data_IF_401231245177
#
_entry.id   IF_401231245177
#
_cell.length_a   1.000
_cell.length_b   1.000
_cell.length_c   1.000
_cell.angle_alpha   90.00
_cell.angle_beta   90.00
_cell.angle_gamma   90.00
#
_symmetry.space_group_name_H-M   'P 1'
#
loop_
_entity.id
_entity.type
_entity.pdbx_description
1 polymer ?
#
# COMPACT_ATOMS: atom_id res chain seq x y z
N UNK A 1 -17.21 16.65 -81.59
CA UNK A 1 -16.15 17.34 -82.10
C UNK A 1 -16.59 18.67 -81.68
N UNK A 2 -16.39 19.66 -80.76
CA UNK A 2 -16.04 20.73 -80.37
C UNK A 2 -14.82 21.27 -79.39
N UNK A 3 -13.43 21.60 -79.94
CA UNK A 3 -11.75 22.08 -79.10
C UNK A 3 -12.66 23.14 -78.04
N UNK A 4 -12.60 22.98 -77.04
CA UNK A 4 -12.38 24.23 -75.95
C UNK A 4 -11.21 24.88 -76.72
N UNK A 5 -11.23 26.00 -77.18
CA UNK A 5 -10.74 27.26 -77.26
C UNK A 5 -10.04 27.59 -75.40
N UNK A 6 -9.06 27.69 -75.71
CA UNK A 6 -8.55 27.92 -74.15
C UNK A 6 -8.10 29.34 -74.56
N UNK A 7 -8.82 30.39 -73.88
CA UNK A 7 -7.77 31.49 -74.03
C UNK A 7 -6.59 32.17 -73.83
N UNK A 8 -5.37 32.41 -74.52
CA UNK A 8 -4.09 32.28 -74.21
C UNK A 8 -3.70 33.72 -73.35
N UNK A 9 -4.61 34.48 -72.66
CA UNK A 9 -4.79 35.23 -72.01
C UNK A 9 -4.59 34.96 -70.28
N UNK A 10 -5.03 34.03 -70.21
CA UNK A 10 -5.38 33.53 -69.15
C UNK A 10 -4.16 32.92 -68.38
N UNK A 11 -2.94 32.20 -69.35
CA UNK A 11 -1.69 31.74 -69.33
C UNK A 11 -0.89 32.74 -68.76
N UNK A 12 -1.05 33.40 -68.42
CA UNK A 12 -0.14 34.60 -67.89
C UNK A 12 -0.45 35.63 -66.65
N UNK A 13 -0.80 34.71 -65.35
CA UNK A 13 -0.08 35.27 -64.52
C UNK A 13 0.53 33.99 -63.86
N UNK A 14 1.64 34.26 -63.91
CA UNK A 14 2.84 33.33 -63.14
C UNK A 14 2.91 33.88 -62.10
N UNK A 15 1.78 34.32 -61.18
CA UNK A 15 1.90 34.36 -59.85
C UNK A 15 1.04 33.72 -58.86
N UNK A 16 1.01 32.63 -58.12
CA UNK A 16 0.37 31.96 -57.13
C UNK A 16 -0.05 33.57 -56.47
N UNK A 17 -1.24 34.13 -56.08
CA UNK A 17 -1.58 35.02 -55.67
C UNK A 17 -1.33 35.10 -53.82
N UNK A 18 -0.53 35.25 -53.08
CA UNK A 18 -0.10 35.26 -51.87
C UNK A 18 -1.24 35.64 -50.69
N UNK A 19 -2.07 37.44 -51.61
CA UNK A 19 -3.38 37.43 -50.65
C UNK A 19 -4.42 36.18 -51.08
N UNK A 20 -4.77 35.54 -52.17
CA UNK A 20 -5.72 34.32 -52.45
C UNK A 20 -5.32 33.21 -50.75
N UNK A 21 -3.78 33.18 -51.39
CA UNK A 21 -3.48 31.90 -49.97
C UNK A 21 -3.11 32.33 -48.76
N UNK A 22 -3.07 34.16 -48.31
CA UNK A 22 -3.32 34.28 -47.13
C UNK A 22 -4.65 34.45 -46.59
N UNK A 23 -5.97 34.34 -47.42
CA UNK A 23 -6.88 34.41 -47.33
C UNK A 23 -7.46 33.16 -47.59
N UNK A 24 -6.67 32.14 -48.02
CA UNK A 24 -7.20 30.66 -47.67
C UNK A 24 -6.38 29.99 -46.49
N UNK A 25 -5.19 30.74 -45.82
CA UNK A 25 -4.87 30.63 -44.67
C UNK A 25 -5.26 31.12 -43.41
N UNK A 26 -6.51 31.76 -43.45
CA UNK A 26 -7.58 32.73 -42.50
C UNK A 26 -8.67 31.77 -42.18
N UNK A 27 -9.11 30.86 -42.94
CA UNK A 27 -10.10 29.55 -41.99
C UNK A 27 -9.27 28.45 -40.93
N UNK A 28 -8.53 29.26 -40.10
CA UNK A 28 -8.54 28.32 -39.11
C UNK A 28 -9.32 27.66 -39.33
N UNK A 29 -9.40 26.28 -39.56
CA UNK A 29 -10.30 25.16 -39.01
C UNK A 29 -10.75 25.03 -37.67
N UNK A 30 -12.21 24.95 -36.22
CA UNK A 30 -12.50 25.34 -35.27
C UNK A 30 -11.57 24.17 -34.99
N UNK A 31 -10.82 23.89 -33.46
CA UNK A 31 -9.94 22.57 -33.08
C UNK A 31 -10.74 21.74 -33.69
N UNK A 32 -11.99 21.46 -32.80
CA UNK A 32 -12.73 20.40 -32.86
C UNK A 32 -12.98 19.90 -34.42
N UNK A 33 -12.74 20.50 -35.08
CA UNK A 33 -12.78 20.23 -36.74
C UNK A 33 -11.69 20.16 -37.28
N UNK A 34 -10.52 20.11 -36.85
CA UNK A 34 -8.95 19.55 -37.45
C UNK A 34 -9.12 18.36 -36.52
N UNK A 35 -9.49 18.22 -35.39
CA UNK A 35 -9.51 17.07 -34.73
C UNK A 35 -10.41 15.99 -35.51
N UNK A 36 -11.28 16.64 -36.02
CA UNK A 36 -12.03 15.32 -36.47
C UNK A 36 -11.46 14.93 -37.86
N UNK A 37 -11.08 16.01 -38.59
CA UNK A 37 -10.22 15.48 -39.86
C UNK A 37 -9.30 14.42 -39.47
N UNK A 38 -8.47 15.06 -38.69
CA UNK A 38 -6.92 13.54 -37.95
C UNK A 38 -7.54 12.84 -37.36
N UNK A 39 -9.08 12.39 -37.05
CA UNK A 39 -9.72 10.79 -37.04
C UNK A 39 -10.18 10.32 -38.15
N UNK A 40 -9.61 10.85 -39.05
CA UNK A 40 -10.55 10.79 -40.61
C UNK A 40 -11.98 11.30 -41.19
N UNK A 41 -12.54 12.51 -40.29
CA UNK A 41 -13.37 12.28 -40.46
C UNK A 41 -14.68 12.04 -40.81
N UNK A 42 -15.26 12.52 -41.95
CA UNK A 42 -17.14 11.56 -42.40
C UNK A 42 -16.61 10.01 -42.37
N UNK A 43 -15.30 9.38 -43.08
CA UNK A 43 -14.39 8.49 -43.40
C UNK A 43 -14.22 7.40 -42.25
N UNK A 44 -14.28 8.13 -41.16
CA UNK A 44 -13.64 7.87 -40.20
C UNK A 44 -14.19 7.42 -39.05
N UNK A 45 -13.74 6.68 -38.37
CA UNK A 45 -14.31 5.60 -37.22
C UNK A 45 -15.58 6.39 -36.28
N UNK A 46 -15.40 7.63 -35.81
CA UNK A 46 -16.21 8.57 -34.93
C UNK A 46 -17.23 9.01 -35.78
N UNK A 47 -17.60 8.52 -37.09
CA UNK A 47 -18.68 8.79 -37.50
C UNK A 47 -19.39 10.04 -38.08
N UNK A 48 -20.62 10.33 -38.59
CA UNK A 48 -21.10 11.85 -38.95
C UNK A 48 -21.42 12.57 -37.54
N UNK A 49 -20.96 13.82 -37.64
CA UNK A 49 -21.69 15.01 -36.41
C UNK A 49 -23.32 14.45 -36.21
N UNK A 50 -23.59 14.63 -34.70
CA UNK A 50 -25.43 14.77 -34.48
C UNK A 50 -25.34 15.77 -34.00
N UNK A 51 -24.54 16.72 -33.68
CA UNK A 51 -24.74 18.05 -33.34
C UNK A 51 -23.81 19.38 -34.10
N UNK A 52 -24.07 20.70 -34.45
CA UNK A 52 -23.10 21.43 -34.47
C UNK A 52 -22.15 21.79 -33.52
N UNK A 53 -21.19 22.06 -33.61
CA UNK A 53 -20.38 23.06 -32.39
C UNK A 53 -21.23 23.71 -31.45
N UNK A 54 -20.94 23.33 -29.92
CA UNK A 54 -21.58 23.82 -29.32
C UNK A 54 -20.81 24.29 -28.45
N UNK A 55 -21.17 25.39 -27.76
CA UNK A 55 -20.89 26.24 -25.98
C UNK A 55 -20.62 25.70 -25.42
N UNK A 56 -20.22 24.53 -24.51
CA UNK A 56 -20.30 23.88 -23.31
C UNK A 56 -21.43 24.55 -22.15
N UNK A 57 -21.75 24.23 -21.51
CA UNK A 57 -22.99 23.94 -20.40
C UNK A 57 -22.01 25.26 -19.22
N UNK A 58 -20.76 25.22 -19.09
CA UNK A 58 -20.20 25.94 -18.11
C UNK A 58 -19.50 27.16 -18.89
N UNK A 59 -19.22 27.38 -19.68
CA UNK A 59 -19.51 28.88 -20.73
C UNK A 59 -18.04 28.68 -21.17
N UNK A 60 -17.02 27.58 -21.10
CA UNK A 60 -15.67 27.73 -21.32
C UNK A 60 -15.10 27.22 -22.28
N UNK A 61 -16.03 25.87 -22.74
CA UNK A 61 -15.04 25.22 -23.80
C UNK A 61 -16.48 24.99 -24.52
N UNK A 62 -16.04 24.27 -25.80
CA UNK A 62 -17.06 23.67 -26.50
C UNK A 62 -16.68 22.54 -27.39
N UNK A 63 -18.25 22.13 -27.81
CA UNK A 63 -18.02 20.52 -27.72
C UNK A 63 -18.83 19.71 -28.97
N UNK A 64 -18.72 19.25 -30.12
CA UNK A 64 -19.68 18.55 -30.56
C UNK A 64 -19.91 16.98 -30.59
N UNK A 65 -20.98 16.50 -30.88
CA UNK A 65 -21.20 15.31 -30.72
C UNK A 65 -21.69 14.14 -32.02
N UNK A 66 -20.58 13.17 -32.22
CA UNK A 66 -20.67 12.46 -33.27
C UNK A 66 -21.65 11.05 -32.99
N UNK A 67 -21.58 9.81 -34.04
CA UNK A 67 -22.38 9.06 -33.61
C UNK A 67 -21.51 7.86 -33.03
N UNK A 68 -20.35 7.93 -33.23
CA UNK A 68 -19.76 6.78 -32.31
C UNK A 68 -18.39 7.59 -30.35
N UNK A 69 -19.03 9.03 -30.90
CA UNK A 69 -18.19 9.67 -30.10
C UNK A 69 -18.52 10.65 -29.36
N UNK A 70 -17.84 11.96 -28.98
CA UNK A 70 -17.74 13.50 -28.92
C UNK A 70 -16.67 13.81 -28.95
N UNK A 71 -16.06 15.14 -29.58
CA UNK A 71 -15.28 15.89 -29.22
C UNK A 71 -15.47 17.06 -28.45
N UNK A 72 -14.36 17.64 -27.64
CA UNK A 72 -14.40 18.30 -26.54
C UNK A 72 -13.17 19.06 -26.70
N UNK A 73 -13.54 20.39 -27.21
CA UNK A 73 -11.90 21.52 -26.65
C UNK A 73 -12.20 22.82 -25.64
N UNK A 74 -11.12 22.63 -24.88
CA UNK A 74 -10.69 23.90 -24.08
C UNK A 74 -9.66 24.77 -24.48
N UNK A 75 -9.75 25.68 -24.44
CA UNK A 75 -8.84 26.80 -24.78
C UNK A 75 -7.72 26.41 -24.40
N UNK A 76 -7.49 26.21 -22.75
CA UNK A 76 -5.54 25.79 -22.46
C UNK A 76 -5.04 23.97 -22.82
N UNK A 77 -6.29 23.63 -23.40
CA UNK A 77 -6.06 22.24 -23.36
C UNK A 77 -6.04 21.65 -24.65
N UNK A 78 -7.06 22.00 -25.80
CA UNK A 78 -6.85 21.94 -26.86
C UNK A 78 -7.96 20.78 -26.80
N UNK A 79 -8.67 20.05 -27.97
CA UNK A 79 -9.33 19.44 -28.76
C UNK A 79 -9.20 17.55 -28.22
N UNK A 80 -10.02 17.21 -27.76
CA UNK A 80 -9.62 15.81 -27.38
C UNK A 80 -10.65 14.80 -27.72
N UNK A 81 -11.00 13.90 -28.03
CA UNK A 81 -12.27 12.79 -28.47
C UNK A 81 -12.19 11.96 -27.13
N UNK A 82 -13.47 11.60 -26.62
CA UNK A 82 -14.25 10.75 -25.46
C UNK A 82 -15.24 9.92 -26.39
N UNK A 83 -14.92 8.48 -26.22
CA UNK A 83 -15.69 7.55 -26.57
C UNK A 83 -16.18 6.16 -26.15
N UNK A 84 -17.47 5.31 -27.04
CA UNK A 84 -17.98 4.38 -25.93
C UNK A 84 -17.86 4.27 -24.83
N UNK A 85 -17.45 3.19 -23.49
CA UNK A 85 -18.40 3.36 -22.31
C UNK A 85 -17.53 4.41 -21.60
N UNK A 86 -16.22 4.83 -21.88
CA UNK A 86 -15.64 5.72 -21.15
C UNK A 86 -16.39 7.49 -20.94
N UNK A 87 -16.85 7.34 -22.68
CA UNK A 87 -17.79 8.72 -22.98
C UNK A 87 -19.34 8.47 -22.36
N UNK A 88 -19.93 7.18 -21.90
CA UNK A 88 -21.10 6.84 -21.03
C UNK A 88 -20.81 6.93 -19.70
N UNK A 89 -19.70 6.99 -19.33
CA UNK A 89 -19.49 7.35 -17.57
C UNK A 89 -19.38 8.70 -17.69
N UNK A 90 -18.64 9.35 -18.23
CA UNK A 90 -18.56 11.15 -17.96
C UNK A 90 -19.57 11.60 -18.52
N UNK A 91 -20.66 11.09 -19.50
CA UNK A 91 -21.94 11.75 -19.74
C UNK A 91 -22.90 11.15 -18.33
N UNK A 92 -23.00 10.46 -17.64
CA UNK A 92 -23.62 10.15 -16.48
C UNK A 92 -23.02 11.04 -15.11
N UNK A 93 -22.21 11.86 -15.36
CA UNK A 93 -21.32 12.22 -14.22
C UNK A 93 -22.03 13.77 -14.30
N UNK A 94 -22.13 14.01 -15.41
CA UNK A 94 -22.52 15.54 -15.79
C UNK A 94 -21.39 16.33 -17.08
N UNK A 95 -20.81 15.23 -17.31
CA UNK A 95 -20.06 15.65 -18.80
C UNK A 95 -18.55 16.53 -17.69
N UNK A 96 -18.49 17.83 -18.58
CA UNK A 96 -17.67 18.93 -18.08
C UNK A 96 -18.13 19.65 -17.08
N UNK A 97 -18.95 19.84 -16.82
CA UNK A 97 -19.74 20.11 -14.88
C UNK A 97 -19.35 19.42 -14.17
N UNK A 98 -18.85 18.04 -14.59
CA UNK A 98 -18.21 17.10 -13.14
C UNK A 98 -17.03 17.43 -12.49
N UNK A 99 -16.70 16.88 -11.38
CA UNK A 99 -15.56 17.17 -10.61
C UNK A 99 -14.41 16.72 -12.46
N UNK A 100 -14.66 16.15 -12.81
CA UNK A 100 -13.36 15.61 -14.29
C UNK A 100 -13.20 17.06 -14.68
N UNK A 101 -13.93 17.75 -15.36
CA UNK A 101 -13.91 18.92 -16.07
C UNK A 101 -14.18 17.97 -17.50
N UNK A 102 -12.81 18.87 -18.46
CA UNK A 102 -12.34 18.28 -19.70
C UNK A 102 -11.35 17.37 -19.83
N UNK A 103 -11.58 16.23 -21.18
CA UNK A 103 -10.55 15.58 -21.19
C UNK A 103 -9.13 16.06 -21.67
N UNK A 104 -8.14 15.46 -21.42
CA UNK A 104 -6.86 16.07 -21.30
C UNK A 104 -6.06 15.41 -22.74
N UNK A 105 -6.79 13.83 -22.59
CA UNK A 105 -6.23 13.40 -24.02
C UNK A 105 -7.80 12.73 -24.74
N UNK A 106 -6.94 11.92 -25.75
CA UNK A 106 -8.02 10.71 -26.47
C UNK A 106 -8.01 9.64 -25.44
N UNK A 107 -9.09 9.03 -25.84
CA UNK A 107 -9.43 7.59 -25.45
C UNK A 107 -8.35 6.88 -26.09
N UNK A 108 -7.41 6.47 -25.29
CA UNK A 108 -6.15 6.13 -25.53
C UNK A 108 -6.23 4.31 -25.29
N UNK A 109 -5.60 3.18 -25.95
CA UNK A 109 -5.06 2.30 -25.24
C UNK A 109 -4.30 2.15 -23.97
N UNK A 110 -4.90 1.13 -22.69
CA UNK A 110 -3.81 0.89 -21.59
C UNK A 110 -2.12 0.48 -22.41
N UNK A 111 -0.71 0.87 -21.37
CA UNK A 111 0.06 0.11 -21.76
C UNK A 111 -0.15 -1.55 -21.55
N UNK A 112 -0.84 -1.79 -20.78
CA UNK A 112 -0.69 -3.32 -20.76
C UNK A 112 -1.74 -3.98 -21.80
N UNK A 113 -2.41 -3.38 -22.62
CA UNK A 113 -3.08 -3.92 -24.08
C UNK A 113 -4.23 -4.38 -23.85
N UNK A 114 -4.91 -4.42 -22.29
CA UNK A 114 -6.01 -4.73 -22.20
C UNK A 114 -7.58 -3.69 -22.33
N UNK A 115 -7.22 -2.60 -21.36
CA UNK A 115 -8.30 -1.22 -21.80
C UNK A 115 -8.43 0.02 -22.14
N UNK A 116 -8.63 0.70 -21.78
CA UNK A 116 -8.62 2.31 -22.63
C UNK A 116 -9.05 3.17 -21.11
N UNK A 117 -8.58 4.22 -21.77
CA UNK A 117 -8.58 5.21 -20.92
C UNK A 117 -8.53 6.66 -21.34
N UNK A 118 -9.35 7.63 -20.51
CA UNK A 118 -9.12 8.78 -20.96
C UNK A 118 -8.52 9.66 -19.25
N UNK A 119 -7.80 10.68 -19.46
CA UNK A 119 -7.54 11.17 -18.44
C UNK A 119 -8.08 12.79 -18.74
N UNK A 120 -8.62 13.21 -17.47
CA UNK A 120 -9.54 14.62 -17.41
C UNK A 120 -8.87 15.58 -16.16
N UNK A 121 -8.91 16.97 -16.42
CA UNK A 121 -8.63 17.61 -15.59
C UNK A 121 -8.29 17.63 -14.29
N UNK A 122 -10.14 16.80 -13.46
CA UNK A 122 -9.88 16.35 -12.16
C UNK A 122 -9.60 15.04 -12.03
N UNK A 123 -9.33 13.77 -12.79
CA UNK A 123 -9.72 12.70 -12.52
C UNK A 123 -8.68 11.80 -14.15
N UNK A 124 -9.33 10.26 -14.03
CA UNK A 124 -9.14 9.69 -14.93
C UNK A 124 -10.19 8.67 -14.69
N UNK A 125 -10.82 8.16 -15.89
CA UNK A 125 -11.96 7.36 -16.54
C UNK A 125 -10.98 5.87 -17.20
N UNK A 126 -10.76 4.56 -16.40
CA UNK A 126 -10.47 3.64 -16.66
C UNK A 126 -11.64 2.20 -17.12
N UNK A 127 -11.47 1.57 -18.60
CA UNK A 127 -12.33 1.00 -18.89
C UNK A 127 -11.63 -0.75 -19.40
N UNK A 128 -11.93 -1.74 -18.91
CA UNK A 128 -11.55 -2.84 -19.21
C UNK A 128 -13.25 -3.63 -19.84
N UNK A 129 -12.45 -4.92 -20.73
CA UNK A 129 -13.71 -5.92 -20.74
C UNK A 129 -14.29 -6.66 -19.70
N UNK A 130 -13.57 -6.90 -18.45
CA UNK A 130 -13.99 -7.68 -17.28
C UNK A 130 -14.53 -6.33 -16.31
N UNK A 131 -14.69 -4.91 -16.50
CA UNK A 131 -14.84 -3.66 -15.21
C UNK A 131 -15.67 -3.47 -15.85
N UNK A 132 -15.78 -2.27 -16.84
CA UNK A 132 -16.45 -1.81 -17.58
C UNK A 132 -16.00 -0.01 -17.35
N UNK A 133 -16.23 0.73 -17.74
CA UNK A 133 -15.69 1.93 -17.47
C UNK A 133 -15.60 2.82 -15.81
N UNK A 134 -14.62 3.49 -15.19
CA UNK A 134 -14.93 3.83 -13.90
C UNK A 134 -13.92 5.02 -13.59
N UNK A 135 -14.45 5.46 -12.89
CA UNK A 135 -13.90 7.10 -12.65
C UNK A 135 -12.61 6.51 -10.81
N UNK A 136 -11.19 7.27 -11.49
CA UNK A 136 -10.85 7.54 -10.21
C UNK A 136 -10.33 9.21 -10.25
N UNK A 137 -10.16 9.50 -9.01
CA UNK A 137 -9.67 11.55 -9.10
C UNK A 137 -8.85 11.27 -7.78
N UNK A 138 -8.36 12.53 -7.81
CA UNK A 138 -7.63 13.25 -6.25
C UNK A 138 -6.81 12.24 -5.51
N UNK A 139 -6.44 12.12 -4.53
CA UNK A 139 -5.70 11.26 -3.84
C UNK A 139 -5.33 9.66 -3.67
N UNK A 140 -6.56 9.51 -4.69
CA UNK A 140 -6.79 7.96 -4.85
C UNK A 140 -5.76 7.90 -5.97
N UNK A 141 -6.01 8.34 -7.20
CA UNK A 141 -5.64 8.42 -8.46
C UNK A 141 -4.01 8.96 -8.45
N UNK A 142 -3.77 9.86 -7.51
CA UNK A 142 -2.16 10.17 -7.11
C UNK A 142 -1.26 8.78 -6.67
N UNK A 143 -2.30 7.94 -5.87
CA UNK A 143 -1.75 6.75 -4.86
C UNK A 143 -1.74 5.64 -6.40
N UNK A 144 -2.80 5.57 -7.01
CA UNK A 144 -2.97 4.64 -7.83
C UNK A 144 -1.66 4.67 -9.34
N UNK A 145 -1.59 5.79 -9.56
CA UNK A 145 -0.43 6.58 -10.40
C UNK A 145 0.72 5.82 -9.74
N UNK A 146 0.93 6.11 -8.38
CA UNK A 146 2.41 6.18 -7.66
C UNK A 146 2.74 4.68 -7.95
N UNK A 147 1.38 3.40 -7.63
CA UNK A 147 1.90 2.10 -7.62
C UNK A 147 1.90 1.63 -8.97
N UNK A 148 1.90 2.69 -9.97
CA UNK A 148 1.99 2.43 -11.99
C UNK A 148 0.95 1.92 -12.22
N UNK A 149 -0.58 2.77 -12.12
CA UNK A 149 -1.50 2.34 -12.62
C UNK A 149 -2.05 1.05 -13.21
N UNK A 150 -2.85 0.76 -14.04
CA UNK A 150 -3.43 -0.89 -14.32
C UNK A 150 -2.50 -1.78 -14.75
N UNK A 151 -0.70 -1.29 -14.83
CA UNK A 151 0.22 -2.35 -14.12
C UNK A 151 0.71 -2.87 -13.00
N UNK A 152 0.15 -1.77 -12.27
CA UNK A 152 -0.06 -2.47 -10.48
C UNK A 152 -0.90 -3.48 -10.46
N UNK A 153 -0.63 -4.35 -9.44
CA UNK A 153 -1.14 -4.92 -8.46
C UNK A 153 -2.62 -5.49 -8.30
N UNK A 154 -2.76 -3.96 -8.26
CA UNK A 154 -4.07 -3.59 -8.32
C UNK A 154 -5.27 -3.47 -9.52
N UNK A 155 -4.67 -3.42 -10.62
CA UNK A 155 -4.91 -3.09 -12.29
C UNK A 155 -6.17 -2.30 -12.28
N UNK A 156 -7.50 -2.73 -12.80
CA UNK A 156 -8.55 -1.59 -12.78
C UNK A 156 -9.41 -1.31 -11.95
N UNK A 157 -9.93 0.23 -12.26
CA UNK A 157 -11.05 0.15 -10.93
C UNK A 157 -12.35 -0.64 -11.45
N UNK A 158 -13.24 -1.25 -9.99
CA UNK A 158 -14.67 -1.28 -10.26
C UNK A 158 -15.47 -0.30 -9.89
N UNK A 159 -15.17 0.58 -9.16
CA UNK A 159 -15.93 1.50 -8.71
C UNK A 159 -15.60 2.86 -8.90
N UNK A 160 -16.52 3.75 -9.04
CA UNK A 160 -16.15 5.37 -9.48
C UNK A 160 -15.64 5.30 -7.74
N UNK A 161 -15.19 7.08 -7.65
CA UNK A 161 -14.54 7.05 -5.97
C UNK A 161 -15.74 7.64 -5.48
N UNK A 162 -15.98 7.24 -4.43
CA UNK A 162 -17.43 6.80 -3.69
C UNK A 162 -16.94 7.75 -1.91
N UNK A 163 -17.81 8.27 -1.53
CA UNK A 163 -17.35 8.41 -0.07
C UNK A 163 -17.89 7.45 0.56
N UNK A 164 -17.25 7.23 1.99
CA UNK A 164 -17.09 5.76 2.57
C UNK A 164 -18.47 6.13 3.24
N UNK A 165 -18.82 5.07 3.85
CA UNK A 165 -20.47 4.97 4.91
C UNK A 165 -20.48 5.42 5.68
N UNK A 166 -19.33 6.04 6.43
CA UNK A 166 -18.79 6.38 7.80
C UNK A 166 -19.09 8.07 7.51
N UNK A 167 -19.37 8.77 5.88
CA UNK A 167 -19.55 9.83 5.86
C UNK A 167 -17.70 10.66 5.53
N UNK A 168 -16.86 9.93 6.44
CA UNK A 168 -15.74 10.91 6.18
C UNK A 168 -14.84 10.70 5.37
N UNK A 169 -14.13 9.80 5.06
CA UNK A 169 -13.33 9.14 3.66
C UNK A 169 -13.95 8.69 2.65
N UNK A 170 -12.79 8.75 1.59
CA UNK A 170 -13.23 8.26 0.17
C UNK A 170 -12.56 6.83 -0.14
N UNK A 171 -12.91 6.10 -1.02
CA UNK A 171 -12.31 4.78 -1.46
C UNK A 171 -12.82 4.80 -3.26
N UNK A 172 -11.99 3.93 -3.62
CA UNK A 172 -12.11 3.20 -5.36
C UNK A 172 -11.97 1.56 -4.92
N UNK A 173 -12.51 0.16 -4.88
CA UNK A 173 -12.43 -0.59 -5.10
C UNK A 173 -11.51 -0.61 -6.75
N UNK A 174 -10.29 -2.19 -6.47
CA UNK A 174 -9.65 -1.87 -7.88
C UNK A 174 -10.37 -3.66 -7.85
N UNK A 175 -9.49 -4.32 -9.17
CA UNK A 175 -9.27 -5.69 -9.28
C UNK A 175 -9.09 -6.44 -8.39
N UNK A 176 -7.69 -6.06 -7.89
CA UNK A 176 -6.71 -6.13 -7.10
C UNK A 176 -6.42 -6.00 -5.65
N UNK A 177 -7.55 -4.88 -5.56
CA UNK A 177 -7.68 -4.27 -3.90
C UNK A 177 -8.37 -3.16 -3.55
N UNK A 178 -8.02 -2.31 -2.96
CA UNK A 178 -8.54 -1.06 -2.53
C UNK A 178 -8.02 -0.04 -2.40
N UNK A 179 -8.15 1.44 -2.43
CA UNK A 179 -7.06 2.05 -2.33
C UNK A 179 -8.25 3.45 -1.41
N UNK A 180 -8.50 3.97 -0.23
CA UNK A 180 -8.97 4.15 0.90
C UNK A 180 -8.72 5.57 1.21
N UNK A 181 -8.87 6.86 1.36
CA UNK A 181 -8.41 8.09 1.52
C UNK A 181 -9.58 8.75 2.85
N UNK A 182 -8.88 9.05 3.67
CA UNK A 182 -9.38 9.92 4.80
C UNK A 182 -8.63 11.01 5.09
N UNK A 183 -8.86 12.21 5.79
CA UNK A 183 -8.17 13.65 5.98
C UNK A 183 -7.07 13.15 6.75
N UNK A 184 -7.29 12.84 7.70
CA UNK A 184 -6.45 11.46 8.96
C UNK A 184 -5.04 11.34 8.47
N UNK A 185 -5.39 10.06 7.59
CA UNK A 185 -4.55 9.54 7.44
C UNK A 185 -3.42 9.57 5.98
N UNK A 186 -4.69 10.03 4.59
CA UNK A 186 -4.01 10.09 3.40
C UNK A 186 -4.42 9.13 3.13
N UNK A 187 -4.27 8.75 1.40
CA UNK A 187 -4.20 7.42 0.88
C UNK A 187 -3.74 6.46 0.72
N UNK A 188 -4.09 5.29 0.90
CA UNK A 188 -3.55 3.98 1.32
C UNK A 188 -4.07 2.45 0.14
N UNK A 189 -3.69 1.85 0.08
CA UNK A 189 -3.77 0.51 -0.43
C UNK A 189 -4.00 -0.51 0.35
N UNK A 190 -4.86 -1.25 0.68
CA UNK A 190 -5.19 -2.77 1.08
C UNK A 190 -5.47 -3.75 0.19
N UNK A 191 -5.03 -4.54 0.04
CA UNK A 191 -5.39 -5.78 -0.99
C UNK A 191 -5.64 -7.29 0.10
N UNK A 192 -5.25 -8.08 -1.08
CA UNK A 192 -4.96 -9.85 -0.71
C UNK A 192 -5.95 -10.46 0.68
N UNK A 193 -5.31 -10.96 1.43
CA UNK A 193 -6.06 -11.76 2.45
C UNK A 193 -6.16 -10.65 3.81
N UNK A 194 -5.48 -9.31 3.77
CA UNK A 194 -5.90 -8.56 4.36
C UNK A 194 -6.89 -7.83 4.51
N UNK A 195 -7.48 -7.26 3.41
CA UNK A 195 -8.07 -6.36 2.49
C UNK A 195 -9.78 -7.30 3.00
N UNK A 196 -9.51 -8.55 3.13
CA UNK A 196 -10.44 -9.74 2.20
C UNK A 196 -11.24 -9.41 4.45
N UNK A 197 -10.14 -9.58 5.04
CA UNK A 197 -10.07 -10.19 6.49
C UNK A 197 -11.01 -8.31 7.07
N UNK A 198 -10.42 -6.99 6.75
CA UNK A 198 -10.66 -5.89 6.95
C UNK A 198 -11.90 -5.56 6.34
N UNK A 199 -12.74 -6.50 5.20
CA UNK A 199 -14.30 -6.05 5.33
C UNK A 199 -15.01 -7.06 5.71
N UNK A 200 -14.64 -8.17 5.89
CA UNK A 200 -15.28 -9.04 7.04
C UNK A 200 -15.72 -8.76 8.07
N UNK A 201 -14.56 -7.67 8.53
CA UNK A 201 -14.66 -6.82 9.62
C UNK A 201 -15.74 -5.43 9.90
N UNK A 202 -16.44 -4.92 8.27
CA UNK A 202 -16.70 -3.95 8.12
C UNK A 202 -15.96 -2.24 7.64
N UNK A 203 -15.05 -2.88 7.12
CA UNK A 203 -13.93 -1.64 6.65
C UNK A 203 -13.60 -0.57 7.65
N UNK A 204 -13.67 0.74 6.96
CA UNK A 204 -13.59 1.57 7.85
C UNK A 204 -14.48 1.68 9.14
N UNK A 205 -15.81 1.55 9.37
CA UNK A 205 -16.75 1.10 9.96
C UNK A 205 -16.50 0.63 10.97
N UNK A 206 -15.08 -0.65 10.92
CA UNK A 206 -14.78 -1.99 12.39
C UNK A 206 -13.69 -0.84 13.15
N UNK A 207 -13.71 -1.96 14.18
CA UNK A 207 -13.09 -1.26 15.27
C UNK A 207 -11.29 -0.93 14.72
N UNK A 208 -11.61 -1.17 13.61
CA UNK A 208 -9.72 -0.74 13.35
C UNK A 208 -9.65 0.62 12.74
N UNK A 209 -10.81 1.17 11.59
CA UNK A 209 -10.86 2.39 11.19
C UNK A 209 -10.17 2.48 9.62
N UNK A 210 -9.97 3.17 9.35
CA UNK A 210 -8.65 3.33 7.74
C UNK A 210 -7.71 3.04 8.21
N UNK A 211 -7.32 2.50 7.11
CA UNK A 211 -5.17 2.42 6.65
C UNK A 211 -4.80 3.25 7.05
N UNK A 212 -3.76 3.13 7.65
CA UNK A 212 -2.00 4.11 8.13
C UNK A 212 -1.15 3.71 6.96
N UNK A 213 -1.18 2.89 6.41
CA UNK A 213 -0.57 2.45 5.75
C UNK A 213 -0.81 1.55 4.91
N UNK A 214 0.41 1.26 3.42
CA UNK A 214 -0.14 0.80 2.39
C UNK A 214 0.27 -0.67 2.90
N UNK A 215 0.28 -1.82 2.12
CA UNK A 215 0.40 -3.37 2.80
C UNK A 215 2.10 -3.15 2.54
N UNK A 216 2.65 -3.60 3.68
CA UNK A 216 3.92 -3.63 4.50
C UNK A 216 4.75 -5.43 4.59
N UNK A 217 5.87 -5.07 3.91
CA UNK A 217 6.42 -6.87 4.67
C UNK A 217 7.09 -6.50 5.70
N UNK A 218 6.84 -7.42 6.47
CA UNK A 218 7.21 -7.66 7.92
C UNK A 218 8.53 -7.84 8.52
N UNK A 219 8.55 -7.48 9.18
CA UNK A 219 10.80 -7.05 9.42
C UNK A 219 11.00 -8.81 9.61
N UNK A 220 11.82 -8.87 8.78
CA UNK A 220 12.56 -10.36 8.56
C UNK A 220 11.98 -11.74 8.42
N UNK A 221 11.13 -11.43 7.69
CA UNK A 221 10.07 -12.75 6.95
C UNK A 221 8.88 -12.69 5.92
N UNK A 222 8.14 -13.35 5.42
CA UNK A 222 7.55 -13.06 4.36
C UNK A 222 6.13 -12.84 4.49
N UNK A 223 5.75 -12.41 5.93
CA UNK A 223 4.50 -11.87 6.41
C UNK A 223 4.45 -10.57 5.71
N UNK A 224 3.12 -10.36 5.90
CA UNK A 224 2.45 -9.00 5.27
C UNK A 224 1.60 -8.21 6.29
N UNK A 225 1.95 -6.91 6.36
CA UNK A 225 1.50 -6.34 7.23
C UNK A 225 0.56 -5.09 7.18
N UNK A 226 -0.91 -4.98 7.32
CA UNK A 226 -1.31 -3.31 7.46
C UNK A 226 -1.43 -2.40 8.28
N UNK A 227 -1.16 -1.13 8.52
CA UNK A 227 -1.39 -0.69 9.87
C UNK A 227 -2.71 -0.01 9.30
N UNK A 228 -3.98 0.43 10.82
CA UNK A 228 -5.11 1.41 10.52
C UNK A 228 -4.83 2.18 11.80
N UNK A 229 -5.48 3.01 11.68
CA UNK A 229 -5.89 3.95 12.66
C UNK A 229 -5.73 3.47 14.42
N UNK A 230 -6.23 2.01 14.47
CA UNK A 230 -6.75 0.98 15.70
C UNK A 230 -5.72 0.22 15.71
N UNK A 231 -5.04 -0.42 15.01
CA UNK A 231 -4.33 -1.73 15.00
C UNK A 231 -3.55 -1.97 13.75
N UNK A 232 -3.93 -2.95 13.91
CA UNK A 232 -3.18 -3.77 12.32
C UNK A 232 -3.61 -5.29 11.90
N UNK A 233 -3.67 -5.06 10.49
CA UNK A 233 -3.91 -6.86 10.41
C UNK A 233 -2.52 -7.38 9.56
N UNK A 234 -2.20 -8.28 10.21
CA UNK A 234 -0.80 -9.58 9.75
C UNK A 234 -2.00 -10.36 8.99
N UNK A 235 -0.69 -10.81 8.22
CA UNK A 235 -1.08 -12.13 7.17
C UNK A 235 0.48 -12.64 7.47
N UNK A 236 0.66 -14.19 7.40
CA UNK A 236 1.65 -15.14 6.87
C UNK A 236 1.19 -16.28 6.31
N UNK A 237 1.25 -17.32 6.15
CA UNK A 237 0.90 -18.40 5.38
C UNK A 237 0.43 -19.37 6.36
N UNK A 238 1.32 -19.34 7.31
CA UNK A 238 1.04 -20.50 7.96
C UNK A 238 0.14 -19.67 9.10
N UNK A 239 0.16 -18.77 9.82
CA UNK A 239 -0.71 -17.92 10.86
C UNK A 239 -1.74 -17.56 10.37
N UNK A 240 -2.01 -17.30 9.14
CA UNK A 240 -3.27 -17.02 8.36
C UNK A 240 -3.24 -15.50 8.92
N UNK A 241 -4.55 -14.82 8.76
CA UNK A 241 -4.95 -13.23 8.81
C UNK A 241 -5.29 -13.35 10.25
N UNK A 242 -4.44 -12.17 11.43
CA UNK A 242 -4.84 -12.12 12.60
C UNK A 242 -4.45 -10.73 12.43
N UNK A 243 -5.76 -9.85 13.97
CA UNK A 243 -6.18 -8.53 14.52
C UNK A 243 -5.12 -8.16 15.41
N UNK A 244 -3.93 -7.17 15.18
CA UNK A 244 -3.44 -6.93 16.19
C UNK A 244 -3.59 -5.67 17.01
N UNK A 245 -4.55 -5.32 17.94
CA UNK A 245 -4.62 -4.27 18.43
C UNK A 245 -3.62 -3.98 19.70
N UNK A 246 -2.91 -4.32 20.45
CA UNK A 246 -1.59 -4.21 21.20
C UNK A 246 -0.16 -4.06 20.37
N UNK A 247 0.65 -3.63 20.91
CA UNK A 247 2.11 -3.92 20.48
C UNK A 247 3.47 -3.82 21.54
N UNK A 248 4.22 -4.49 21.72
CA UNK A 248 5.57 -4.60 22.42
C UNK A 248 6.59 -3.58 21.61
N UNK A 249 7.23 -2.76 22.12
CA UNK A 249 8.35 -2.07 21.56
C UNK A 249 10.03 -3.19 22.19
N UNK A 250 10.56 -3.41 20.90
CA UNK A 250 12.15 -3.96 21.06
C UNK A 250 13.40 -3.61 20.89
N UNK A 251 14.02 -2.63 21.31
CA UNK A 251 15.48 -2.73 20.97
C UNK A 251 16.37 -3.92 20.78
N UNK A 252 17.54 -3.84 19.77
CA UNK A 252 18.32 -5.22 19.74
C UNK A 252 19.80 -4.53 20.08
N UNK A 253 20.75 -5.15 21.05
CA UNK A 253 21.98 -4.82 21.14
C UNK A 253 22.84 -6.71 20.79
N UNK A 254 23.67 -6.12 20.32
CA UNK A 254 24.53 -7.17 19.54
C UNK A 254 25.81 -6.84 20.09
N UNK A 255 26.58 -7.92 20.96
CA UNK A 255 27.51 -8.02 21.47
C UNK A 255 28.61 -9.19 20.62
N UNK A 256 27.72 -10.29 20.15
CA UNK A 256 27.79 -10.87 19.31
C UNK A 256 26.68 -11.59 18.07
N UNK A 257 27.19 -11.68 17.04
CA UNK A 257 26.38 -11.97 15.88
C UNK A 257 26.05 -13.74 15.82
N UNK A 258 24.63 -13.48 15.55
CA UNK A 258 24.03 -15.22 15.69
C UNK A 258 24.04 -15.93 14.57
N UNK A 259 24.45 -17.32 15.16
CA UNK A 259 25.20 -18.27 13.86
C UNK A 259 24.28 -19.07 13.69
N UNK A 260 23.26 -20.13 14.23
CA UNK A 260 22.48 -20.67 13.78
C UNK A 260 21.12 -19.57 13.55
N UNK A 261 20.64 -18.83 13.74
CA UNK A 261 19.64 -18.25 12.99
C UNK A 261 19.89 -16.67 12.90
N UNK A 262 20.03 -16.08 11.96
CA UNK A 262 19.88 -14.35 11.59
C UNK A 262 18.87 -13.86 12.39
N UNK A 263 18.86 -12.93 12.79
CA UNK A 263 18.39 -11.86 14.12
C UNK A 263 16.99 -11.73 13.39
N UNK A 264 16.62 -11.47 11.94
CA UNK A 264 15.32 -11.39 11.26
C UNK A 264 14.85 -12.74 11.61
N UNK A 265 15.49 -13.91 11.34
CA UNK A 265 14.64 -15.32 11.07
C UNK A 265 14.18 -15.15 12.52
N UNK A 266 14.80 -14.93 13.91
CA UNK A 266 14.32 -14.92 14.73
C UNK A 266 12.63 -13.75 15.62
N UNK A 267 13.61 -12.86 14.98
CA UNK A 267 11.88 -11.58 15.09
C UNK A 267 10.63 -12.38 14.13
N UNK A 268 11.12 -12.77 12.80
CA UNK A 268 9.79 -13.54 12.09
C UNK A 268 9.31 -14.21 12.85
N UNK A 269 9.95 -15.36 13.10
CA UNK A 269 9.63 -16.29 14.12
C UNK A 269 8.79 -15.84 15.20
N UNK A 270 9.00 -15.28 16.19
CA UNK A 270 8.11 -14.35 17.04
C UNK A 270 6.93 -13.51 16.72
N UNK A 271 6.94 -12.95 15.56
CA UNK A 271 6.72 -12.06 15.44
C UNK A 271 5.21 -12.79 15.15
N UNK A 272 5.55 -14.07 14.21
CA UNK A 272 4.22 -14.95 13.77
C UNK A 272 3.88 -15.47 14.80
N UNK A 273 4.14 -16.25 15.89
CA UNK A 273 3.48 -16.48 17.27
C UNK A 273 2.77 -15.63 17.82
N UNK A 274 3.58 -14.42 17.77
CA UNK A 274 2.47 -13.21 19.40
C UNK A 274 1.74 -12.76 18.22
N UNK A 275 1.48 -12.53 16.67
CA UNK A 275 0.47 -12.53 16.04
C UNK A 275 -0.62 -13.18 16.54
N UNK A 276 -0.74 -14.46 17.01
CA UNK A 276 -1.84 -15.28 17.55
C UNK A 276 -1.96 -14.64 18.49
N UNK A 277 -1.21 -13.99 19.72
CA UNK A 277 -1.98 -13.43 20.79
C UNK A 277 -2.49 -12.16 20.22
N UNK A 278 -2.42 -11.45 19.36
CA UNK A 278 -2.62 -10.31 18.74
C UNK A 278 -2.19 -9.22 18.82
N UNK A 279 -0.61 -9.37 19.47
CA UNK A 279 0.12 -8.16 19.81
C UNK A 279 1.32 -8.56 18.74
N UNK A 280 1.76 -6.93 18.20
CA UNK A 280 2.77 -6.57 17.32
C UNK A 280 3.91 -6.33 17.57
N UNK A 281 5.13 -6.94 16.96
CA UNK A 281 6.74 -6.53 17.59
C UNK A 281 6.78 -5.28 16.82
N UNK A 282 7.36 -4.20 17.38
CA UNK A 282 8.52 -3.55 17.07
C UNK A 282 9.20 -3.20 17.03
N UNK A 283 10.25 -3.93 16.24
CA UNK A 283 11.92 -3.81 16.26
C UNK A 283 12.00 -1.85 15.91
N UNK A 284 12.55 -1.19 17.26
CA UNK A 284 12.74 0.32 17.20
C UNK A 284 13.93 0.66 16.88
N UNK A 285 15.05 -0.11 17.54
CA UNK A 285 16.37 0.01 16.80
C UNK A 285 17.61 -1.37 16.97
N UNK A 286 18.83 -1.13 16.51
CA UNK A 286 19.61 -2.12 16.78
C UNK A 286 20.81 -1.36 16.83
N UNK A 287 22.09 -1.94 17.59
CA UNK A 287 23.15 -1.35 18.28
C UNK A 287 24.17 -1.94 18.21
N UNK A 288 25.44 -2.38 17.87
CA UNK A 288 26.38 -3.49 18.25
C UNK A 288 26.86 -2.51 19.34
N UNK A 289 27.49 -3.49 19.89
CA UNK A 289 28.06 -2.76 21.72
C UNK A 289 29.20 -3.96 21.74
N UNK A 290 30.12 -3.00 21.92
CA UNK A 290 31.84 -3.29 22.00
C UNK A 290 32.20 -3.91 23.45
N UNK A 291 31.24 -4.49 24.23
CA UNK A 291 31.38 -5.23 26.07
C UNK A 291 32.73 -6.74 25.91
N UNK A 292 33.52 -6.77 25.75
CA UNK A 292 34.52 -7.70 25.05
C UNK A 292 34.16 -8.89 26.58
N UNK A 293 34.04 -8.40 27.76
CA UNK A 293 34.31 -9.26 28.94
C UNK A 293 32.77 -9.64 29.28
N UNK A 294 31.41 -9.22 28.57
CA UNK A 294 30.16 -9.79 28.43
C UNK A 294 29.64 -10.54 27.46
N UNK A 295 30.73 -10.85 27.17
CA UNK A 295 29.95 -11.46 25.28
C UNK A 295 29.79 -12.96 25.94
N UNK A 296 30.04 -13.52 27.25
CA UNK A 296 29.87 -14.50 27.87
C UNK A 296 29.33 -14.28 29.33
N UNK A 297 27.91 -14.20 29.54
CA UNK A 297 27.80 -13.84 30.35
C UNK A 297 27.22 -14.64 31.37
N UNK A 298 27.90 -14.28 33.02
CA UNK A 298 26.85 -14.51 34.16
C UNK A 298 25.15 -14.81 34.02
N UNK A 299 24.46 -15.27 34.15
CA UNK A 299 22.87 -15.64 34.48
C UNK A 299 22.22 -15.91 35.57
N UNK A 300 23.28 -16.53 36.37
CA UNK A 300 22.74 -17.50 37.82
C UNK A 300 22.07 -18.56 36.75
N UNK A 301 20.84 -18.87 38.35
CA UNK A 301 20.27 -19.63 37.74
C UNK A 301 18.86 -19.47 36.83
N UNK A 302 19.14 -18.16 36.60
CA UNK A 302 18.25 -17.58 35.16
C UNK A 302 16.58 -17.46 35.77
N UNK A 303 16.67 -16.96 37.32
CA UNK A 303 15.00 -16.92 38.02
C UNK A 303 14.88 -15.05 37.88
N UNK A 304 13.39 -15.15 37.31
CA UNK A 304 12.82 -14.16 37.65
C UNK A 304 13.04 -13.20 38.75
N UNK A 305 13.29 -12.03 39.42
CA UNK A 305 13.37 -11.16 40.40
C UNK A 305 15.13 -11.33 40.77
N UNK A 306 15.53 -11.96 40.59
CA UNK A 306 17.79 -12.76 40.63
C UNK A 306 18.11 -12.53 39.67
N UNK A 307 19.07 -11.26 39.70
CA UNK A 307 19.94 -10.76 38.62
C UNK A 307 21.77 -10.56 38.79
N UNK A 308 22.44 -11.30 38.18
CA UNK A 308 23.75 -11.61 38.30
C UNK A 308 24.19 -10.17 38.01
N UNK A 309 25.85 -9.93 38.82
CA UNK A 309 26.19 -8.37 38.58
C UNK A 309 26.72 -8.29 37.09
N UNK A 310 26.71 -9.27 36.25
CA UNK A 310 27.20 -9.26 34.64
C UNK A 310 25.93 -8.67 34.39
N UNK A 311 24.63 -9.16 34.42
CA UNK A 311 23.47 -8.98 33.96
C UNK A 311 22.91 -7.36 34.62
N UNK A 312 23.36 -7.04 35.52
CA UNK A 312 23.15 -5.66 35.98
C UNK A 312 24.07 -4.58 35.10
N UNK A 313 25.41 -5.02 34.83
CA UNK A 313 25.74 -4.25 33.67
C UNK A 313 25.51 -4.38 32.06
N UNK A 314 24.95 -5.50 31.90
CA UNK A 314 25.08 -5.11 30.49
C UNK A 314 23.73 -4.47 30.26
N UNK A 315 22.59 -4.92 31.12
CA UNK A 315 21.23 -4.39 30.84
C UNK A 315 21.66 -2.43 30.99
N UNK A 316 22.41 -2.45 31.96
CA UNK A 316 23.18 -0.71 32.22
C UNK A 316 22.93 -0.16 31.01
N UNK A 317 23.75 -1.15 29.56
CA UNK A 317 24.23 -0.50 28.16
C UNK A 317 23.11 -0.42 27.12
N UNK A 318 21.49 -0.17 27.62
CA UNK A 318 20.55 -0.48 26.96
C UNK A 318 20.35 0.75 26.32
N UNK A 319 20.79 1.93 26.33
CA UNK A 319 21.33 3.10 25.81
C UNK A 319 19.70 3.31 24.95
N UNK A 320 19.45 4.81 25.05
CA UNK A 320 18.38 5.48 24.95
C UNK A 320 17.01 4.65 24.83
N UNK A 321 16.80 3.64 25.24
CA UNK A 321 15.63 2.94 25.88
C UNK A 321 15.12 3.16 26.94
N UNK A 322 13.43 3.77 26.44
CA UNK A 322 12.48 3.79 27.79
C UNK A 322 12.57 2.45 28.35
N UNK A 323 11.88 3.21 30.04
CA UNK A 323 11.51 1.85 30.65
C UNK A 323 10.56 1.17 30.45
N UNK A 324 9.57 0.86 28.97
CA UNK A 324 8.15 -0.01 28.88
C UNK A 324 8.73 -0.89 27.60
N UNK A 325 10.12 -0.27 27.19
CA UNK A 325 10.10 -1.34 26.07
C UNK A 325 11.47 -2.02 26.76
N UNK A 326 11.19 -3.26 25.62
CA UNK A 326 11.80 -4.26 25.85
C UNK A 326 13.32 -4.56 25.15
N UNK A 327 14.26 -4.61 26.15
CA UNK A 327 15.81 -4.83 24.88
C UNK A 327 16.20 -6.55 25.33
N UNK A 328 16.78 -6.63 23.66
CA UNK A 328 17.53 -8.09 23.53
C UNK A 328 18.71 -8.13 23.26
N UNK A 329 19.24 -8.92 24.27
CA UNK A 329 21.19 -8.65 24.03
C UNK A 329 21.74 -10.11 23.33
N UNK A 330 22.15 -9.74 22.20
CA UNK A 330 22.87 -11.54 21.91
C UNK A 330 24.58 -11.39 22.03
N UNK A 331 24.63 -12.16 23.06
CA UNK A 331 25.77 -12.45 23.53
C UNK A 331 26.35 -14.03 22.76
N UNK A 332 27.49 -14.24 23.25
CA UNK A 332 28.10 -15.15 22.13
C UNK A 332 27.70 -17.03 23.93
N UNK A 333 27.56 -16.98 24.90
CA UNK A 333 27.11 -17.92 25.84
C UNK A 333 26.33 -17.43 27.06
N UNK A 334 25.80 -17.98 27.61
CA UNK A 334 25.90 -17.85 29.27
C UNK A 334 26.29 -18.70 29.87
N UNK A 335 26.34 -18.59 31.40
CA UNK A 335 26.89 -19.20 32.40
C UNK A 335 25.71 -19.05 33.87
N UNK A 336 25.49 -20.35 34.16
CA UNK A 336 25.63 -21.19 33.43
C UNK A 336 25.11 -21.48 31.98
N UNK A 337 25.28 -22.76 31.34
CA UNK A 337 24.70 -22.59 29.90
C UNK A 337 23.42 -23.13 29.90
N UNK A 338 22.71 -21.71 29.13
CA UNK A 338 21.24 -21.71 28.60
C UNK A 338 21.44 -20.85 27.15
N UNK A 339 20.07 -21.18 26.44
CA UNK A 339 19.82 -20.49 25.34
C UNK A 339 19.77 -19.57 25.45
N UNK A 340 19.04 -18.62 26.50
CA UNK A 340 18.65 -17.56 26.73
C UNK A 340 18.16 -17.43 28.37
N UNK A 341 18.19 -15.86 28.36
CA UNK A 341 17.33 -16.17 29.89
C UNK A 341 16.79 -14.25 29.82
N UNK A 342 15.60 -14.50 30.35
CA UNK A 342 14.76 -13.57 30.58
C UNK A 342 15.19 -12.36 32.15
N UNK A 343 15.88 -13.42 33.06
CA UNK A 343 16.23 -12.60 34.24
C UNK A 343 16.61 -11.11 33.72
N UNK A 344 15.60 -9.88 34.57
CA UNK A 344 16.40 -8.71 34.29
C UNK A 344 16.54 -7.66 35.14
N UNK A 345 16.93 -6.66 35.51
CA UNK A 345 17.20 -5.96 36.72
C UNK A 345 15.55 -4.91 36.69
N UNK A 346 15.05 -4.34 37.93
CA UNK A 346 13.92 -3.84 37.80
C UNK A 346 13.92 -2.56 37.05
N UNK A 347 12.94 -2.34 36.34
CA UNK A 347 12.70 -1.02 35.20
C UNK A 347 13.61 -1.13 34.43
N UNK A 348 13.89 -2.52 33.69
CA UNK A 348 15.22 -2.73 32.62
C UNK A 348 14.47 -4.58 31.75
N UNK A 349 13.06 -4.14 31.73
CA UNK A 349 13.03 -5.03 31.01
C UNK A 349 13.82 -5.77 29.99
N UNK A 350 13.79 -6.94 29.60
CA UNK A 350 14.61 -7.53 28.53
C UNK A 350 14.97 -9.19 28.56
N UNK A 351 16.26 -9.80 28.01
CA UNK A 351 16.47 -11.15 27.98
C UNK A 351 17.75 -10.74 27.39
N UNK A 352 18.54 -12.05 27.22
CA UNK A 352 19.92 -12.42 27.01
C UNK A 352 19.89 -13.36 25.85
N UNK A 353 19.96 -13.61 24.82
CA UNK A 353 20.11 -14.43 23.69
C UNK A 353 21.69 -15.40 23.47
N UNK A 354 21.84 -16.58 23.34
CA UNK A 354 22.87 -16.88 22.86
C UNK A 354 23.12 -17.00 21.20
N UNK A 355 24.16 -16.89 21.00
CA UNK A 355 24.34 -16.36 19.52
C UNK A 355 24.36 -17.89 18.75
N UNK A 356 23.93 -19.23 19.40
CA UNK A 356 23.56 -20.54 18.81
C UNK A 356 22.33 -20.90 19.15
N UNK A 357 21.26 -20.03 19.83
CA UNK A 357 20.02 -20.17 20.18
C UNK A 357 19.24 -21.01 18.96
N UNK A 358 18.28 -21.51 19.14
CA UNK A 358 17.23 -21.43 17.99
C UNK A 358 16.28 -20.73 17.70
N UNK A 359 16.00 -20.63 16.66
CA UNK A 359 14.77 -19.84 16.35
C UNK A 359 13.37 -19.10 16.74
N UNK A 360 13.28 -20.21 18.03
CA UNK A 360 11.99 -19.90 19.01
C UNK A 360 12.31 -19.19 20.12
N UNK A 361 13.94 -18.82 20.32
CA UNK A 361 14.76 -18.65 21.67
C UNK A 361 13.95 -17.21 22.14
N UNK A 362 14.36 -16.39 21.24
CA UNK A 362 13.61 -14.92 21.32
C UNK A 362 12.54 -14.78 22.04
N UNK A 363 11.77 -15.45 20.82
CA UNK A 363 10.13 -15.28 21.64
C UNK A 363 9.61 -16.35 22.49
N UNK A 364 10.49 -17.00 22.71
CA UNK A 364 10.30 -17.46 24.50
C UNK A 364 10.84 -16.75 25.38
N UNK A 365 12.42 -15.71 25.37
CA UNK A 365 12.58 -15.16 26.58
C UNK A 365 11.42 -14.18 26.25
N UNK A 366 11.00 -13.63 25.66
CA UNK A 366 9.70 -12.12 25.75
C UNK A 366 8.71 -12.96 25.79
N UNK A 367 8.19 -14.06 26.06
CA UNK A 367 7.22 -15.02 26.95
C UNK A 367 7.39 -14.67 28.36
N UNK A 368 8.68 -14.54 28.95
CA UNK A 368 8.75 -14.60 30.10
C UNK A 368 8.72 -13.52 30.47
N UNK A 369 9.40 -12.60 29.70
CA UNK A 369 9.00 -11.27 30.16
C UNK A 369 7.69 -10.54 29.99
N UNK A 370 6.91 -10.88 28.81
CA UNK A 370 5.44 -10.54 29.03
C UNK A 370 4.92 -11.62 29.84
N UNK A 371 5.60 -12.30 30.93
CA UNK A 371 4.91 -12.95 31.81
C UNK A 371 4.10 -14.25 32.06
N UNK A 372 4.69 -15.12 30.78
CA UNK A 372 3.97 -16.64 30.54
C UNK A 372 5.15 -17.42 31.42
N UNK A 373 5.11 -18.31 31.51
CA UNK A 373 5.88 -19.09 32.32
C UNK A 373 5.70 -21.05 31.71
N UNK A 374 6.75 -21.43 31.75
CA UNK A 374 7.06 -22.64 31.24
C UNK A 374 6.14 -23.53 31.45
N UNK A 375 6.15 -24.95 30.61
CA UNK A 375 5.35 -25.86 30.31
C UNK A 375 5.62 -26.76 30.11
N UNK A 376 5.61 -28.01 30.02
CA UNK A 376 6.19 -29.47 29.34
C UNK A 376 5.18 -29.64 28.18
N UNK A 377 5.48 -28.85 27.07
CA UNK A 377 4.83 -29.06 25.71
C UNK A 377 5.72 -28.91 24.76
N UNK A 378 6.08 -29.65 24.11
CA UNK A 378 7.17 -29.19 22.94
C UNK A 378 6.40 -28.58 21.88
N UNK A 379 4.49 -28.60 21.78
CA UNK A 379 3.97 -28.20 20.67
C UNK A 379 4.13 -26.02 20.79
N UNK A 380 4.22 -26.03 22.32
CA UNK A 380 4.02 -25.07 22.76
C UNK A 380 4.76 -23.95 23.36
N UNK A 381 5.33 -22.62 22.84
CA UNK A 381 6.48 -21.89 22.78
C UNK A 381 7.26 -21.98 24.05
N UNK A 382 6.49 -21.55 25.28
CA UNK A 382 7.06 -21.88 26.51
C UNK A 382 7.68 -23.10 26.68
N UNK A 383 8.22 -24.00 25.90
CA UNK A 383 8.46 -25.05 26.24
C UNK A 383 9.49 -25.16 27.32
N UNK A 384 9.41 -26.09 28.57
CA UNK A 384 10.87 -26.09 29.22
C UNK A 384 11.53 -27.37 29.24
N UNK A 385 11.33 -27.76 28.02
CA UNK A 385 12.53 -28.99 27.35
C UNK A 385 13.33 -28.35 26.56
N UNK A 386 13.24 -27.25 26.42
CA UNK A 386 14.02 -26.45 25.15
C UNK A 386 14.00 -26.00 24.08
N UNK A 387 14.10 -25.35 23.43
CA UNK A 387 13.39 -24.35 22.35
C UNK A 387 13.60 -24.94 20.61
N UNK A 388 14.53 -25.62 21.00
CA UNK A 388 15.09 -26.64 19.50
C UNK A 388 14.41 -27.85 19.44
N UNK A 389 13.60 -28.25 20.62
CA UNK A 389 13.09 -29.13 20.80
C UNK A 389 11.25 -29.24 20.29
N UNK A 390 11.18 -27.88 19.96
CA UNK A 390 10.21 -27.46 19.89
C UNK A 390 9.61 -28.20 18.36
N UNK A 391 8.13 -28.73 17.90
CA UNK A 391 7.37 -30.01 17.54
C UNK A 391 6.47 -29.46 16.36
N UNK A 392 5.54 -28.38 17.09
CA UNK A 392 4.59 -27.81 15.94
C UNK A 392 5.00 -26.48 15.61
N UNK A 393 5.57 -25.93 14.48
CA UNK A 393 5.97 -24.77 13.85
C UNK A 393 5.03 -24.02 13.28
N UNK A 394 4.66 -22.65 13.36
CA UNK A 394 4.84 -22.41 14.60
C UNK A 394 4.34 -22.51 15.75
N UNK A 395 5.03 -22.52 17.09
CA UNK A 395 4.48 -22.93 18.17
C UNK A 395 3.02 -22.43 18.91
N UNK A 396 2.32 -23.45 19.57
CA UNK A 396 1.25 -22.76 20.16
C UNK A 396 1.12 -21.80 21.09
N UNK A 397 0.35 -20.69 21.29
CA UNK A 397 -0.27 -19.80 22.35
C UNK A 397 -1.78 -20.30 22.44
N UNK A 398 -1.77 -20.39 24.14
CA UNK A 398 -3.10 -20.79 24.78
C UNK A 398 -3.84 -19.26 24.18
N UNK A 399 -5.21 -19.39 24.64
CA UNK A 399 -5.93 -18.19 25.13
C UNK A 399 -5.15 -17.74 25.99
N UNK A 400 -5.10 -18.19 27.50
CA UNK A 400 -4.60 -17.96 28.67
C UNK A 400 -2.86 -17.19 28.52
N UNK A 401 -2.22 -17.41 28.16
CA UNK A 401 -1.08 -17.16 27.76
C UNK A 401 -1.00 -15.67 26.74
N UNK A 402 -2.05 -15.92 25.86
CA UNK A 402 -2.47 -15.05 24.90
C UNK A 402 -3.05 -13.34 25.57
N UNK A 403 -3.84 -13.81 26.48
CA UNK A 403 -4.55 -12.89 27.58
C UNK A 403 -3.44 -12.33 28.74
N UNK A 404 -2.48 -13.21 28.96
CA UNK A 404 -1.63 -12.65 29.58
C UNK A 404 -0.35 -11.23 29.21
N UNK A 405 0.28 -11.87 28.06
CA UNK A 405 0.73 -10.93 26.99
C UNK A 405 0.33 -9.66 26.65
N UNK A 406 -1.30 -9.13 26.31
CA UNK A 406 -1.64 -8.72 25.99
C UNK A 406 -2.42 -7.50 27.64
N UNK A 407 -2.35 -8.37 28.45
CA UNK A 407 -2.16 -7.62 29.88
C UNK A 407 -0.85 -6.98 30.60
N UNK A 408 0.12 -7.64 30.21
CA UNK A 408 1.50 -7.32 30.39
C UNK A 408 1.59 -5.56 30.47
N UNK A 409 2.70 -4.92 31.54
CA UNK A 409 2.42 -3.45 31.45
C UNK A 409 3.34 -3.19 30.46
N UNK A 410 3.81 -3.87 29.99
CA UNK A 410 5.17 -3.79 28.51
C UNK A 410 4.33 -3.83 27.25
N UNK A 411 3.23 -4.22 27.27
CA UNK A 411 2.34 -4.22 26.02
C UNK A 411 1.20 -3.26 25.78
N UNK A 412 1.47 -2.21 24.78
CA UNK A 412 0.99 -1.37 24.83
C UNK A 412 -0.24 -0.53 23.82
N UNK A 413 -1.53 -0.53 23.38
CA UNK A 413 -2.47 -0.32 22.97
C UNK A 413 -1.85 0.37 21.30
N UNK A 414 -2.46 0.30 20.21
CA UNK A 414 -1.82 0.52 19.01
C UNK A 414 -2.84 1.95 18.99
#
# INVERSE_FOLDING_TARGET
>A
MAKLTIDPKLVQAKELNVELLKQLQVFQAHPITQKYWALGGASGWLGTNTTTIRTCPDGVGQYQHFVNGSIYYHPSIGAHEVHGLIRARWQSMGWERSLLGYPLTDESACPDGIGRFNHFQGGSIYWSPSSGAWEVHGAIRAKYSSLGWERSFLRYPLTNESTCPDGVGRFNHFQGGSIYWSPSTGAHEVHGAIRSHWASLGWERSALGYPTSDELVVFGGAARISHFQRGSIYWSPTAGVRVLKERVRVHVKILETPVSFTINEQFAAMQEVYAVAGVRVDCASTENLNLPTLKDVDVGGCTMGSVSSEQIILFGNRNFVGTNDVVVYFVRSTVPGYNGCAAHPSGRPGCVVVRSASRWTLGHEFGHVLGIHHVNDNNRLMTGNGTFNITNPPPDLTSGESSTMRNSSLTTPL
#
